data_IF_212605626394
#
_entry.id   IF_212605626394
#
_cell.length_a   1.000
_cell.length_b   1.000
_cell.length_c   1.000
_cell.angle_alpha   90.00
_cell.angle_beta   90.00
_cell.angle_gamma   90.00
#
_symmetry.space_group_name_H-M   'P 1'
#
loop_
_entity.id
_entity.type
_entity.pdbx_description
1 polymer ?
#
# COMPACT_ATOMS: atom_id res chain seq x y z
N UNK A 1 5.99 -31.54 5.72
CA UNK A 1 5.70 -30.64 5.09
C UNK A 1 4.48 -29.79 5.07
N UNK A 2 3.56 -29.45 6.18
CA UNK A 2 2.40 -29.14 5.90
C UNK A 2 1.99 -27.98 5.50
N UNK A 3 1.02 -28.55 4.98
CA UNK A 3 0.63 -27.19 3.65
C UNK A 3 -0.66 -26.35 4.46
N UNK A 4 -0.02 -25.35 4.74
CA UNK A 4 -0.96 -24.41 5.50
C UNK A 4 -2.32 -23.75 4.63
N UNK A 5 -3.71 -24.61 5.01
CA UNK A 5 -4.39 -23.87 3.74
C UNK A 5 -5.26 -22.81 4.70
N UNK A 6 -4.94 -21.39 4.18
CA UNK A 6 -5.84 -20.51 4.70
C UNK A 6 -6.85 -20.05 3.72
N UNK A 7 -8.14 -20.33 4.24
CA UNK A 7 -8.97 -19.99 3.53
C UNK A 7 -9.19 -18.43 3.95
N UNK A 8 -9.87 -17.21 3.20
CA UNK A 8 -9.67 -16.10 3.23
C UNK A 8 -11.18 -15.53 2.48
N UNK A 9 -11.74 -15.14 3.02
CA UNK A 9 -13.23 -14.28 2.01
C UNK A 9 -13.12 -12.94 2.21
N UNK A 10 -12.82 -12.28 0.99
CA UNK A 10 -12.24 -11.17 0.82
C UNK A 10 -14.28 -10.36 0.62
N UNK A 11 -14.71 -10.27 1.79
CA UNK A 11 -15.96 -9.04 1.64
C UNK A 11 -15.80 -8.13 1.30
N UNK A 12 -16.30 -7.12 -0.14
CA UNK A 12 -16.27 -5.99 -0.67
C UNK A 12 -17.90 -5.57 -0.62
N UNK A 13 -18.34 -4.57 0.20
CA UNK A 13 -19.91 -4.76 0.03
C UNK A 13 -20.28 -3.95 -0.78
N UNK A 14 -21.10 -4.65 -1.11
CA UNK A 14 -22.79 -3.98 -1.34
C UNK A 14 -24.21 -5.69 -1.28
N UNK A 15 -25.01 -5.24 -0.14
CA UNK A 15 -25.76 -5.96 0.11
C UNK A 15 -26.24 -6.90 -1.09
N UNK A 16 -26.31 -8.65 -0.20
CA UNK A 16 -28.04 -8.95 -1.00
C UNK A 16 -27.17 -10.77 -0.91
N UNK A 17 -28.61 -11.24 -0.37
CA UNK A 17 -28.85 -12.47 -0.25
C UNK A 17 -28.11 -13.78 0.09
N UNK A 18 -28.67 -14.44 1.04
CA UNK A 18 -27.82 -16.09 1.04
C UNK A 18 -28.20 -16.75 -0.22
N UNK A 19 -27.17 -17.50 -0.93
CA UNK A 19 -27.32 -19.14 -1.28
C UNK A 19 -25.96 -20.17 -1.36
N UNK A 20 -26.30 -20.57 -1.04
CA UNK A 20 -25.18 -21.89 -0.85
C UNK A 20 -24.16 -22.45 -2.29
N UNK A 21 -22.82 -22.08 -2.03
CA UNK A 21 -22.65 -22.31 -3.41
C UNK A 21 -20.87 -21.90 -3.52
N UNK A 22 -19.78 -22.52 -3.31
CA UNK A 22 -18.39 -22.13 -3.65
C UNK A 22 -18.39 -21.11 -4.74
N UNK A 23 -18.06 -20.17 -4.50
CA UNK A 23 -17.82 -18.57 -5.57
C UNK A 23 -16.69 -17.79 -5.35
N UNK A 24 -15.79 -18.23 -6.43
CA UNK A 24 -14.30 -17.18 -6.08
C UNK A 24 -14.80 -16.13 -7.17
N UNK A 25 -15.73 -15.24 -5.94
CA UNK A 25 -16.08 -13.92 -6.44
C UNK A 25 -15.13 -12.96 -6.01
N UNK A 26 -14.40 -12.19 -7.40
CA UNK A 26 -13.92 -11.04 -6.48
C UNK A 26 -15.27 -10.07 -7.16
N UNK A 27 -15.63 -9.44 -6.42
CA UNK A 27 -16.73 -8.52 -6.60
C UNK A 27 -16.07 -6.61 -6.42
N UNK A 28 -16.01 -6.00 -7.75
CA UNK A 28 -15.49 -5.23 -7.99
C UNK A 28 -16.48 -3.83 -7.99
N UNK A 29 -16.21 -3.27 -6.95
CA UNK A 29 -16.88 -1.95 -7.45
C UNK A 29 -16.17 -1.07 -8.32
N UNK A 30 -16.58 -1.12 -9.37
CA UNK A 30 -15.90 -0.40 -10.78
C UNK A 30 -16.64 1.14 -10.60
N UNK A 31 -15.53 2.05 -10.93
CA UNK A 31 -16.09 3.11 -11.42
C UNK A 31 -14.80 3.72 -12.03
N UNK A 32 -15.19 4.54 -13.20
CA UNK A 32 -15.58 4.14 -14.28
C UNK A 32 -14.38 4.62 -15.40
N UNK A 33 -14.63 4.39 -16.28
CA UNK A 33 -13.74 4.19 -17.60
C UNK A 33 -12.95 5.91 -17.80
N UNK A 34 -12.09 5.89 -18.51
CA UNK A 34 -12.03 7.83 -18.77
C UNK A 34 -12.92 8.63 -18.92
N UNK A 35 -12.74 10.02 -18.32
CA UNK A 35 -13.26 11.08 -18.89
C UNK A 35 -14.82 11.44 -18.43
N UNK A 36 -14.26 12.36 -17.70
CA UNK A 36 -16.14 13.37 -17.25
C UNK A 36 -15.94 14.37 -16.40
N UNK A 37 -14.73 15.48 -16.05
CA UNK A 37 -15.15 16.54 -15.05
C UNK A 37 -15.01 17.73 -15.92
N UNK A 38 -15.25 18.54 -16.08
CA UNK A 38 -15.10 19.90 -16.95
C UNK A 38 -14.06 20.49 -16.92
N UNK A 39 -13.00 21.00 -18.04
CA UNK A 39 -11.70 21.10 -17.14
C UNK A 39 -12.11 23.03 -17.58
N UNK A 40 -12.47 23.66 -16.16
CA UNK A 40 -12.64 25.07 -15.81
C UNK A 40 -11.41 25.15 -16.05
N UNK A 41 -10.90 25.52 -17.46
CA UNK A 41 -9.58 26.21 -17.11
C UNK A 41 -9.85 27.82 -16.90
N UNK A 42 -9.90 27.93 -15.60
CA UNK A 42 -9.21 29.66 -15.19
C UNK A 42 -7.88 29.84 -15.44
N UNK A 43 -7.87 30.98 -15.82
CA UNK A 43 -6.53 31.65 -16.20
C UNK A 43 -5.18 31.17 -14.68
N UNK A 44 -4.22 30.43 -14.57
CA UNK A 44 -3.84 30.11 -12.98
C UNK A 44 -3.68 28.60 -13.11
N UNK A 45 -2.59 27.79 -12.32
CA UNK A 45 -2.77 26.64 -12.51
C UNK A 45 -3.51 25.65 -11.75
N UNK A 46 -3.92 24.66 -12.63
CA UNK A 46 -4.80 23.96 -12.26
C UNK A 46 -4.21 23.18 -11.01
N UNK A 47 -5.41 23.13 -10.29
CA UNK A 47 -5.05 21.99 -9.01
C UNK A 47 -6.02 21.07 -8.69
N UNK A 48 -6.23 19.90 -8.86
CA UNK A 48 -6.75 18.75 -8.82
C UNK A 48 -6.57 18.09 -7.71
N UNK A 49 -7.93 17.39 -6.91
CA UNK A 49 -7.57 16.50 -5.94
C UNK A 49 -8.88 15.32 -6.32
N UNK A 50 -8.13 14.27 -5.77
CA UNK A 50 -8.86 13.21 -5.70
C UNK A 50 -8.60 12.32 -4.42
N UNK A 51 -9.71 11.97 -4.36
CA UNK A 51 -10.35 11.18 -2.75
C UNK A 51 -10.31 9.63 -2.84
N UNK A 52 -9.70 8.77 -2.68
CA UNK A 52 -9.91 7.65 -2.94
C UNK A 52 -9.96 6.47 -1.07
N UNK A 53 -11.21 5.80 -0.92
CA UNK A 53 -10.69 5.03 0.22
C UNK A 53 -10.53 3.48 -0.50
N UNK A 54 -10.25 2.53 0.88
CA UNK A 54 -10.21 1.26 0.26
C UNK A 54 -10.12 0.49 1.63
N UNK A 55 -11.33 -0.35 1.74
CA UNK A 55 -12.17 -1.63 2.72
C UNK A 55 -11.51 -2.68 2.37
N UNK A 56 -10.90 -3.55 3.32
CA UNK A 56 -10.57 -5.49 3.61
C UNK A 56 -10.93 -5.77 4.52
N UNK A 57 -12.55 -6.19 4.60
CA UNK A 57 -12.77 -7.45 6.06
C UNK A 57 -11.60 -8.89 5.64
N UNK A 58 -11.69 -9.39 6.66
CA UNK A 58 -11.31 -10.53 6.62
C UNK A 58 -11.76 -12.06 7.86
N UNK A 59 -12.33 -12.80 6.97
CA UNK A 59 -12.65 -14.15 7.74
C UNK A 59 -11.15 -14.64 8.22
N UNK A 60 -11.07 -15.41 9.28
CA UNK A 60 -9.58 -16.61 9.27
C UNK A 60 -9.91 -17.66 10.08
N UNK A 61 -9.70 -18.51 9.38
CA UNK A 61 -9.74 -19.81 10.31
C UNK A 61 -8.25 -20.90 10.41
N UNK A 62 -7.64 -20.02 11.58
CA UNK A 62 -6.31 -21.76 11.68
C UNK A 62 -6.41 -22.50 12.47
N UNK A 63 -6.24 -23.93 11.95
CA UNK A 63 -6.10 -25.04 12.66
C UNK A 63 -5.33 -25.86 13.57
N UNK A 64 -5.76 -26.11 14.74
CA UNK A 64 -4.82 -26.17 15.64
C UNK A 64 -3.63 -27.14 14.98
N UNK A 65 -2.47 -26.70 15.51
CA UNK A 65 -0.90 -27.73 15.11
C UNK A 65 0.02 -27.54 16.00
N UNK A 66 1.24 -27.77 16.30
CA UNK A 66 2.07 -27.84 17.61
C UNK A 66 2.54 -26.51 18.28
N UNK A 67 2.22 -25.48 17.16
CA UNK A 67 2.03 -24.15 17.64
C UNK A 67 0.96 -23.52 18.19
N UNK A 68 -0.38 -23.85 18.15
CA UNK A 68 -1.74 -23.98 18.59
C UNK A 68 -2.63 -24.62 19.24
N UNK A 69 -2.76 -24.20 20.46
CA UNK A 69 -3.55 -24.70 21.36
C UNK A 69 -5.34 -24.31 20.87
N UNK A 70 -5.73 -25.19 19.71
CA UNK A 70 -7.15 -25.31 19.06
C UNK A 70 -7.15 -24.53 17.97
N UNK A 71 -8.38 -24.84 17.69
CA UNK A 71 -8.80 -24.34 16.05
C UNK A 71 -8.47 -22.37 16.69
N UNK A 72 -8.70 -21.98 15.99
CA UNK A 72 -8.80 -20.24 16.14
C UNK A 72 -9.34 -19.41 14.68
N UNK A 73 -10.68 -18.93 15.02
CA UNK A 73 -11.44 -18.21 14.13
C UNK A 73 -11.59 -17.02 14.77
N UNK A 74 -11.81 -15.84 13.74
CA UNK A 74 -12.18 -14.59 14.22
C UNK A 74 -12.15 -13.75 12.93
N UNK A 75 -12.79 -12.24 12.68
CA UNK A 75 -13.08 -11.43 11.95
C UNK A 75 -12.40 -10.78 12.05
N UNK A 76 -11.71 -10.15 11.06
CA UNK A 76 -10.55 -8.61 11.10
C UNK A 76 -11.25 -7.44 9.91
N UNK A 77 -10.83 -6.89 10.28
CA UNK A 77 -10.41 -5.14 9.15
C UNK A 77 -9.25 -5.10 9.40
N UNK A 78 -8.46 -5.93 8.17
CA UNK A 78 -7.88 -5.95 7.52
C UNK A 78 -6.89 -4.75 7.45
N UNK A 79 -7.67 -4.08 6.69
CA UNK A 79 -7.18 -2.61 6.22
C UNK A 79 -8.37 -1.69 5.68
N UNK A 80 -8.30 -0.69 6.79
CA UNK A 80 -9.23 0.50 5.90
C UNK A 80 -8.79 1.81 5.97
N UNK A 81 -8.10 2.25 4.39
CA UNK A 81 -7.59 3.06 4.29
C UNK A 81 -8.37 4.18 3.02
N UNK A 82 -7.78 5.16 3.62
CA UNK A 82 -8.11 6.51 3.16
C UNK A 82 -6.69 7.44 2.21
N UNK A 83 -6.98 7.92 0.97
CA UNK A 83 -5.90 8.23 0.10
C UNK A 83 -7.16 9.16 -0.30
N UNK A 84 -5.46 10.76 -0.18
CA UNK A 84 -5.95 12.10 -0.69
C UNK A 84 -4.99 12.39 -1.68
N UNK A 85 -4.73 12.15 -3.32
CA UNK A 85 -3.51 12.34 -4.03
C UNK A 85 -4.20 14.05 -4.73
N UNK A 86 -3.37 14.53 -5.18
CA UNK A 86 -3.51 15.48 -6.30
C UNK A 86 -2.23 16.33 -6.93
N UNK A 87 -2.72 16.88 -8.19
CA UNK A 87 -1.63 17.56 -8.98
C UNK A 87 -1.58 18.90 -8.75
N UNK A 88 -0.52 19.70 -8.73
CA UNK A 88 -0.36 21.16 -9.13
C UNK A 88 0.58 21.66 -10.03
N UNK A 89 -0.08 22.78 -11.23
CA UNK A 89 0.50 22.77 -12.59
C UNK A 89 1.31 22.01 -13.26
N UNK A 90 1.17 20.45 -13.20
CA UNK A 90 1.68 19.51 -14.39
C UNK A 90 2.49 19.45 -13.76
N UNK A 91 3.94 19.71 -12.59
CA UNK A 91 4.98 19.30 -12.77
C UNK A 91 5.02 18.79 -10.97
N UNK A 92 4.21 19.09 -10.15
CA UNK A 92 4.06 18.69 -8.70
C UNK A 92 2.79 18.19 -8.24
N UNK A 93 3.38 17.00 -7.95
CA UNK A 93 2.09 15.79 -7.35
C UNK A 93 2.23 15.80 -5.90
N UNK A 94 0.91 15.62 -5.31
CA UNK A 94 1.14 14.79 -3.68
C UNK A 94 0.51 13.94 -3.25
N UNK A 95 0.53 12.83 -3.01
CA UNK A 95 -0.41 12.19 -2.04
C UNK A 95 0.13 11.70 -0.51
N UNK A 96 -0.87 11.44 0.10
CA UNK A 96 -1.57 11.33 1.61
C UNK A 96 -2.16 10.17 2.02
N UNK A 97 -1.98 9.10 2.75
CA UNK A 97 -2.51 8.67 2.73
C UNK A 97 -2.31 7.63 4.38
N UNK A 98 -3.45 7.28 4.49
CA UNK A 98 -3.91 6.80 6.08
C UNK A 98 -4.33 5.38 6.13
N UNK A 99 -4.26 4.81 7.31
CA UNK A 99 -4.79 3.77 7.86
C UNK A 99 -5.43 3.30 8.86
N UNK A 100 -6.38 2.88 9.00
CA UNK A 100 -6.80 2.01 10.31
C UNK A 100 -6.84 0.54 10.11
N UNK A 101 -6.68 -0.31 11.04
CA UNK A 101 -6.89 -2.18 11.29
C UNK A 101 -7.24 -2.21 12.24
N UNK A 102 -8.10 -3.04 12.93
CA UNK A 102 -8.45 -3.68 13.87
C UNK A 102 -8.44 -5.20 13.71
N UNK A 103 -8.51 -6.19 15.06
CA UNK A 103 -8.82 -7.57 15.21
C UNK A 103 -7.15 -8.77 13.98
N UNK A 104 -5.94 -7.74 14.24
CA UNK A 104 -5.47 -8.27 13.00
C UNK A 104 -4.58 -9.44 14.07
N UNK A 105 -4.28 -8.68 15.23
CA UNK A 105 -3.55 -9.54 16.23
C UNK A 105 -1.99 -9.24 15.93
N UNK A 106 -1.82 -7.71 15.86
CA UNK A 106 -0.57 -7.10 15.50
C UNK A 106 -0.14 -5.86 16.92
N UNK A 107 0.46 -5.43 16.61
CA UNK A 107 0.82 -4.28 17.72
C UNK A 107 0.43 -2.65 17.03
N UNK A 108 -0.10 -2.56 15.89
CA UNK A 108 -0.56 -1.80 15.29
C UNK A 108 -2.16 -1.96 15.00
N UNK A 109 -2.81 -3.06 15.26
CA UNK A 109 -4.05 -2.48 15.63
C UNK A 109 -4.81 -1.09 16.34
N UNK A 110 -5.55 -1.07 16.65
CA UNK A 110 -6.36 -0.09 16.98
C UNK A 110 -6.06 1.12 17.08
N UNK A 111 -5.12 1.58 16.19
CA UNK A 111 -4.16 3.01 15.80
C UNK A 111 -4.28 3.45 14.66
N UNK A 112 -4.49 4.73 14.19
CA UNK A 112 -4.52 5.37 12.71
C UNK A 112 -2.60 5.86 12.44
N UNK A 113 -2.86 5.20 11.46
CA UNK A 113 -1.13 5.46 10.78
C UNK A 113 -0.93 6.26 9.74
N UNK A 114 -0.22 7.11 9.48
CA UNK A 114 0.02 8.00 8.09
C UNK A 114 0.54 6.58 7.37
N UNK A 115 0.33 6.08 6.10
CA UNK A 115 1.18 5.13 5.58
C UNK A 115 2.36 5.76 4.10
N UNK A 116 1.68 7.02 3.38
CA UNK A 116 2.23 7.60 2.62
C UNK A 116 2.37 9.11 2.76
N UNK A 117 3.26 10.37 2.67
CA UNK A 117 3.28 11.63 2.99
C UNK A 117 4.21 11.44 2.13
N UNK A 118 3.75 11.70 0.75
CA UNK A 118 4.95 12.33 0.11
C UNK A 118 4.65 13.35 -1.26
N UNK A 119 5.59 14.10 -1.43
CA UNK A 119 5.66 14.86 -2.45
C UNK A 119 6.27 14.56 -3.98
N UNK A 120 6.35 14.58 -5.14
CA UNK A 120 6.73 14.22 -6.27
C UNK A 120 7.18 15.82 -7.04
N UNK A 121 8.12 15.75 -7.62
CA UNK A 121 8.46 17.04 -8.60
C UNK A 121 8.75 16.23 -10.00
N UNK A 122 8.39 16.71 -11.17
CA UNK A 122 8.69 16.22 -12.31
C UNK A 122 9.89 17.38 -12.90
N UNK A 123 11.26 16.66 -12.87
CA UNK A 123 11.92 17.75 -12.87
C UNK A 123 12.53 17.72 -14.34
N UNK A 124 12.16 16.56 -15.33
CA UNK A 124 12.02 16.13 -16.44
C UNK A 124 11.16 15.45 -17.13
N UNK A 125 11.17 15.42 -18.22
CA UNK A 125 10.29 14.55 -19.05
C UNK A 125 10.19 12.78 -18.44
N UNK A 126 11.92 13.14 -18.50
CA UNK A 126 11.93 11.25 -17.73
C UNK A 126 12.62 11.06 -16.59
N UNK A 127 12.92 12.35 -15.50
CA UNK A 127 12.97 11.98 -14.43
C UNK A 127 11.98 12.70 -13.21
N UNK A 128 11.67 11.86 -12.57
CA UNK A 128 10.87 12.36 -11.17
C UNK A 128 11.45 12.24 -9.84
N UNK A 129 11.36 13.03 -8.97
CA UNK A 129 12.04 12.93 -7.59
C UNK A 129 10.81 13.07 -6.82
N UNK A 130 10.63 12.26 -5.36
CA UNK A 130 9.91 11.84 -4.78
C UNK A 130 10.57 12.01 -3.08
N UNK A 131 9.78 12.80 -2.68
CA UNK A 131 10.30 13.42 -1.30
C UNK A 131 9.17 12.97 -0.13
N UNK A 132 9.41 12.21 1.02
CA UNK A 132 8.47 11.96 1.81
C UNK A 132 9.14 11.00 2.67
N UNK A 133 7.44 10.28 2.92
CA UNK A 133 7.02 8.81 3.46
C UNK A 133 6.68 8.03 2.49
N UNK A 134 7.57 7.15 2.19
CA UNK A 134 6.95 5.96 1.14
C UNK A 134 7.31 4.88 0.90
N UNK A 135 7.03 3.86 0.37
CA UNK A 135 7.59 2.61 0.30
C UNK A 135 9.09 2.46 -0.24
N UNK A 136 9.70 1.81 0.06
CA UNK A 136 11.13 1.57 -0.68
C UNK A 136 10.95 0.63 -2.18
N UNK A 137 11.65 1.25 -3.14
CA UNK A 137 11.38 0.49 -4.51
C UNK A 137 12.10 -0.58 -4.82
N UNK A 138 11.50 -1.79 -4.04
CA UNK A 138 11.97 -2.90 -3.72
C UNK A 138 10.81 -3.96 -3.76
N UNK A 139 10.42 -4.83 -5.24
CA UNK A 139 9.85 -6.15 -5.06
C UNK A 139 8.34 -5.37 -6.16
N UNK A 140 8.00 -6.29 -6.85
CA UNK A 140 7.31 -5.88 -8.20
C UNK A 140 5.67 -5.75 -7.30
N UNK A 141 6.03 -7.44 -6.48
CA UNK A 141 4.47 -7.49 -6.11
C UNK A 141 4.23 -6.55 -4.94
N UNK A 142 5.37 -5.29 -3.83
CA UNK A 142 4.65 -4.63 -3.18
C UNK A 142 4.27 -3.41 -3.88
N UNK A 143 4.52 -2.98 -5.09
CA UNK A 143 3.77 -2.09 -5.55
C UNK A 143 2.62 -2.07 -6.62
N UNK A 144 1.85 -3.54 -6.49
CA UNK A 144 1.01 -3.99 -6.74
C UNK A 144 -0.12 -3.24 -5.58
N UNK A 145 -1.51 -2.53 -5.99
CA UNK A 145 -1.91 -2.68 -5.28
C UNK A 145 -2.86 -4.03 -4.10
N UNK A 146 -3.11 -3.93 -3.63
CA UNK A 146 -3.74 -4.87 -2.57
C UNK A 146 -5.00 -5.86 -3.22
N UNK A 147 -5.61 -4.90 -3.77
CA UNK A 147 -6.79 -5.30 -4.40
C UNK A 147 -6.73 -6.11 -5.97
N UNK A 148 -5.55 -5.89 -6.38
CA UNK A 148 -5.06 -6.89 -7.89
C UNK A 148 -4.00 -7.94 -7.22
N UNK A 149 -3.98 -8.03 -5.75
CA UNK A 149 -2.85 -9.23 -5.53
C UNK A 149 -3.54 -10.62 -5.65
N UNK A 150 -2.62 -11.76 -6.33
CA UNK A 150 -3.64 -13.16 -6.66
C UNK A 150 -3.56 -13.62 -5.29
N UNK A 151 -3.00 -13.52 -4.04
CA UNK A 151 -3.26 -14.09 -2.87
C UNK A 151 -3.35 -13.12 -1.93
N UNK A 152 -3.68 -13.68 -0.66
CA UNK A 152 -4.15 -13.07 0.29
C UNK A 152 -3.47 -12.33 1.18
N UNK A 153 -2.13 -13.21 1.25
CA UNK A 153 -1.21 -11.90 1.42
C UNK A 153 0.44 -11.65 0.97
N UNK A 154 1.23 -10.70 0.67
CA UNK A 154 2.65 -11.26 0.49
C UNK A 154 3.15 -12.07 0.39
N UNK A 155 4.27 -12.42 -0.40
CA UNK A 155 5.05 -13.49 -0.34
C UNK A 155 6.28 -12.90 0.75
N UNK A 156 6.30 -13.94 1.47
CA UNK A 156 7.59 -14.02 2.83
C UNK A 156 8.88 -13.23 2.14
N UNK A 157 9.06 -13.73 1.01
CA UNK A 157 10.10 -13.14 0.75
C UNK A 157 10.49 -11.51 0.42
N UNK A 158 9.26 -11.05 0.16
CA UNK A 158 9.44 -9.14 -0.34
C UNK A 158 8.81 -8.54 1.51
N UNK A 159 8.34 -10.10 2.54
CA UNK A 159 8.44 -9.54 3.84
C UNK A 159 9.62 -9.33 4.34
N UNK A 160 10.53 -10.39 4.39
CA UNK A 160 11.83 -10.40 5.21
C UNK A 160 12.85 -9.78 4.50
N UNK A 161 13.18 -9.42 2.93
CA UNK A 161 14.22 -8.89 2.13
C UNK A 161 14.22 -7.03 2.55
N UNK A 162 12.96 -6.67 2.90
CA UNK A 162 12.84 -5.25 3.32
C UNK A 162 13.32 -5.25 4.75
N UNK A 163 14.57 -4.35 5.03
CA UNK A 163 15.13 -4.57 6.68
C UNK A 163 13.75 -3.44 7.11
N UNK A 164 12.97 -2.80 6.63
CA UNK A 164 12.07 -1.90 7.50
C UNK A 164 10.36 -2.93 7.83
N UNK A 165 10.76 -3.94 6.87
CA UNK A 165 9.61 -5.15 7.20
C UNK A 165 9.51 -5.90 8.28
N UNK A 166 11.13 -5.81 8.84
CA UNK A 166 11.13 -6.66 9.72
C UNK A 166 11.05 -6.13 11.15
N UNK A 167 10.43 -4.60 11.32
CA UNK A 167 11.07 -3.94 12.18
C UNK A 167 9.23 -3.77 12.49
N UNK A 168 9.08 -4.84 13.80
CA UNK A 168 7.98 -4.91 14.47
C UNK A 168 6.59 -3.86 14.73
N UNK A 169 7.74 -2.97 14.80
CA UNK A 169 5.95 -1.42 14.88
C UNK A 169 6.24 -0.35 13.55
N UNK A 170 6.83 -0.77 12.42
CA UNK A 170 6.42 -0.33 11.72
C UNK A 170 6.16 -1.25 10.24
N UNK A 171 5.08 -0.02 9.59
CA UNK A 171 4.77 -0.77 7.92
C UNK A 171 5.85 -0.04 7.58
N UNK A 172 5.74 -1.40 5.73
CA UNK A 172 7.31 -1.30 5.21
C UNK A 172 7.40 0.25 4.59
N UNK A 173 7.31 1.28 4.85
CA UNK A 173 7.39 2.20 4.43
C UNK A 173 8.46 3.30 5.37
N UNK A 174 9.13 4.79 4.78
CA UNK A 174 10.22 5.32 5.68
C UNK A 174 9.90 6.58 4.83
N UNK A 175 10.95 7.44 5.66
CA UNK A 175 11.17 8.47 5.28
C UNK A 175 12.29 8.68 4.15
N UNK A 176 12.11 9.10 3.31
CA UNK A 176 13.59 9.38 2.52
C UNK A 176 13.36 10.24 1.07
N UNK A 177 14.54 10.50 -0.01
CA UNK A 177 14.30 10.83 -0.86
C UNK A 177 14.50 9.45 -2.15
N UNK A 178 13.67 9.80 -3.43
CA UNK A 178 14.03 9.02 -4.58
C UNK A 178 13.93 9.36 -5.66
N UNK A 179 15.10 9.06 -6.13
CA UNK A 179 15.08 9.36 -8.11
C UNK A 179 14.58 8.65 -8.67
N UNK A 180 13.34 8.43 -9.97
CA UNK A 180 13.29 7.52 -10.65
C UNK A 180 13.59 8.11 -12.35
N UNK A 181 13.97 7.23 -12.98
CA UNK A 181 14.34 7.60 -14.52
C UNK A 181 13.64 7.02 -15.62
N UNK A 182 13.28 7.01 -16.31
CA UNK A 182 12.91 6.29 -17.50
C UNK A 182 13.95 6.39 -19.02
N UNK A 183 14.82 5.46 -19.24
CA UNK A 183 15.90 5.73 -20.31
C UNK A 183 14.66 5.97 -21.95
N UNK A 184 14.95 7.25 -22.11
CA UNK A 184 14.88 7.82 -23.27
C UNK A 184 14.75 6.60 -24.45
N UNK A 185 13.20 5.78 -24.37
CA UNK A 185 12.94 5.05 -25.70
C UNK A 185 12.94 3.44 -25.56
N UNK A 186 13.55 3.13 -23.99
CA UNK A 186 13.48 2.27 -23.58
C UNK A 186 12.16 1.56 -22.58
N UNK A 187 11.86 0.70 -22.36
CA UNK A 187 11.07 0.13 -21.25
C UNK A 187 11.54 0.12 -20.22
N UNK A 188 12.78 -0.17 -19.79
CA UNK A 188 13.71 0.18 -18.72
C UNK A 188 13.24 1.23 -17.67
N UNK A 189 13.00 1.20 -16.79
CA UNK A 189 12.63 2.25 -15.55
C UNK A 189 13.91 1.83 -14.38
N UNK A 190 14.61 2.87 -14.35
CA UNK A 190 15.62 2.69 -12.93
C UNK A 190 14.73 3.60 -11.58
N UNK A 191 14.71 3.13 -10.28
CA UNK A 191 14.58 3.85 -9.34
C UNK A 191 15.80 3.66 -8.17
N UNK A 192 16.48 4.78 -8.03
CA UNK A 192 17.08 4.99 -7.01
C UNK A 192 16.36 5.66 -5.77
N UNK A 193 16.55 4.88 -4.39
CA UNK A 193 16.50 5.90 -3.35
C UNK A 193 17.28 5.37 -1.91
N UNK A 194 17.26 6.59 -1.33
CA UNK A 194 17.90 6.67 0.13
C UNK A 194 17.01 7.20 1.22
N UNK A 195 17.12 6.43 2.19
CA UNK A 195 15.71 6.66 3.30
C UNK A 195 16.37 6.50 4.60
N UNK A 196 15.55 6.61 6.05
CA UNK A 196 16.07 6.53 6.96
C UNK A 196 17.14 5.27 7.88
N UNK A 197 16.00 4.35 6.94
CA UNK A 197 16.07 3.07 7.99
C UNK A 197 15.42 2.50 9.33
N UNK A 198 14.61 3.65 9.52
CA UNK A 198 14.15 3.66 11.23
C UNK A 198 12.42 3.20 11.05
N UNK A 199 11.76 3.41 9.63
CA UNK A 199 10.57 2.75 9.14
C UNK A 199 9.48 4.00 9.14
N UNK A 200 8.05 3.46 9.48
CA UNK A 200 7.28 4.37 9.07
C UNK A 200 6.88 5.49 10.75
N UNK A 201 6.44 6.17 10.62
CA UNK A 201 5.85 7.16 11.71
C UNK A 201 7.03 7.43 12.65
N UNK A 202 8.41 6.91 12.28
CA UNK A 202 9.16 7.08 13.54
C UNK A 202 9.98 8.89 13.23
N UNK A 203 10.69 9.43 13.80
CA UNK A 203 11.60 10.54 14.12
C UNK A 203 12.51 10.05 12.96
N UNK A 204 13.52 11.28 12.15
CA UNK A 204 14.57 10.98 11.23
C UNK A 204 15.37 10.48 13.07
N UNK A 205 16.43 9.77 12.63
CA UNK A 205 17.28 9.48 13.46
C UNK A 205 18.66 8.81 12.94
N UNK A 206 19.48 9.38 14.15
CA UNK A 206 21.14 8.84 13.20
C UNK A 206 21.53 7.66 13.59
N UNK A 207 20.71 7.20 14.31
CA UNK A 207 20.94 5.21 15.34
C UNK A 207 21.03 4.45 13.82
N UNK A 208 20.11 4.57 12.91
CA UNK A 208 20.85 3.71 11.97
C UNK A 208 21.01 3.98 10.59
N UNK A 209 21.70 3.63 10.07
CA UNK A 209 22.24 3.66 8.58
C UNK A 209 21.31 3.90 7.25
N UNK A 210 21.36 5.20 6.58
CA UNK A 210 20.63 5.47 6.04
C UNK A 210 20.18 3.61 4.88
N UNK A 211 19.27 3.31 4.67
CA UNK A 211 18.52 2.39 3.51
C UNK A 211 18.35 2.91 2.28
N UNK A 212 19.79 2.75 1.81
CA UNK A 212 19.65 2.67 0.03
C UNK A 212 19.47 1.66 -0.95
N UNK A 213 18.32 1.56 -1.75
CA UNK A 213 18.25 0.68 -2.37
C UNK A 213 17.96 1.61 -3.93
N UNK A 214 18.04 0.29 -4.95
CA UNK A 214 17.63 0.47 -6.62
C UNK A 214 17.45 -0.58 -7.51
#
# INVERSE_FOLDING_TARGET
MLMRLIYTVVFCGLFFLAHQGQTTGIIQCNKPGRNFLPKEIHNGHSFDIHFTSYTHLRYTIIQADANTRGEKNYWSLRRLKLLANGRWGGSLEFAVQVIYKTHNHSSSDDQIYLQHAFLKFRLSNFFILKIGQFKPPFGWERFQPDFRMPCVERSQAINRLIPNGSLNAAFVRDYGVQLSGQLATSSLRCELAAMSGSGANTPLTNKNAPLVIG
#
